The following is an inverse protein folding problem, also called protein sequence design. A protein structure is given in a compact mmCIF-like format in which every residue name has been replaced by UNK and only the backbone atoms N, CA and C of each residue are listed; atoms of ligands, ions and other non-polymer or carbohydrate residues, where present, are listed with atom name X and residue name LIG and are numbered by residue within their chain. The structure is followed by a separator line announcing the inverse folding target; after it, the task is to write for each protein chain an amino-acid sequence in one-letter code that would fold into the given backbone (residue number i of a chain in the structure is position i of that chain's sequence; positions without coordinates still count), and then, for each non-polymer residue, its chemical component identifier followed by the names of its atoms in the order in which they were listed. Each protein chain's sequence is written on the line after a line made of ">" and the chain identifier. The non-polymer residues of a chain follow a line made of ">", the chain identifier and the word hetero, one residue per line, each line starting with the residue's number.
data_IF_759483286080
#
_entry.id   IF_759483286080
#
_cell.length_a   1.000
_cell.length_b   1.000
_cell.length_c   1.000
_cell.angle_alpha   90.00
_cell.angle_beta   90.00
_cell.angle_gamma   90.00
#
_symmetry.space_group_name_H-M   'P 1'
#
loop_
_entity.id
_entity.type
_entity.pdbx_description
1 polymer ?
#
# COMPACT_ATOMS: atom_id res chain seq x y z
N UNK A 1 20.34 -10.55 20.85
CA UNK A 1 19.49 -10.27 21.74
C UNK A 1 18.55 -9.83 20.80
N UNK A 2 17.02 -10.59 20.80
CA UNK A 2 16.63 -10.61 19.55
C UNK A 2 15.09 -9.52 20.23
N UNK A 3 15.05 -8.12 20.36
CA UNK A 3 14.09 -7.03 20.97
C UNK A 3 12.46 -7.53 20.05
N UNK A 4 11.65 -8.40 20.45
CA UNK A 4 10.43 -8.65 20.03
C UNK A 4 9.82 -7.19 20.35
N UNK A 5 9.75 -6.17 19.77
CA UNK A 5 8.85 -4.85 19.59
C UNK A 5 7.95 -4.74 18.58
N UNK A 6 7.36 -5.10 18.42
CA UNK A 6 6.04 -4.71 17.27
C UNK A 6 5.55 -4.02 17.85
N UNK A 7 5.90 -2.67 17.05
CA UNK A 7 4.55 -1.55 17.71
C UNK A 7 4.32 -1.09 16.52
N UNK A 8 2.97 -1.98 17.42
CA UNK A 8 1.59 -2.59 16.91
C UNK A 8 0.83 -0.97 17.12
N UNK A 9 0.31 -0.07 15.61
CA UNK A 9 -0.09 1.25 15.63
C UNK A 9 -1.64 0.65 15.42
N UNK A 10 -2.50 1.07 15.90
CA UNK A 10 -4.10 1.03 15.69
C UNK A 10 -4.51 1.89 14.60
N UNK A 11 -4.73 1.73 13.67
CA UNK A 11 -6.02 2.92 12.67
C UNK A 11 -7.02 2.35 12.28
N UNK A 12 -7.85 3.32 11.76
CA UNK A 12 -9.54 2.88 11.51
C UNK A 12 -8.72 2.23 9.95
N UNK A 13 -9.53 1.27 9.54
CA UNK A 13 -9.56 1.27 8.19
C UNK A 13 -10.29 2.13 7.20
N UNK A 14 -11.26 2.62 7.71
CA UNK A 14 -11.79 3.67 6.95
C UNK A 14 -10.74 5.13 6.65
N UNK A 15 -10.64 5.31 7.57
CA UNK A 15 -9.49 6.57 7.23
C UNK A 15 -7.64 5.81 6.30
N UNK A 16 -7.51 4.77 6.81
CA UNK A 16 -6.46 4.30 5.89
C UNK A 16 -7.22 4.54 4.16
N UNK A 17 -8.54 3.75 4.49
CA UNK A 17 -9.48 3.53 2.85
C UNK A 17 -9.25 5.41 2.10
N UNK A 18 -9.61 6.02 2.83
CA UNK A 18 -10.05 7.03 2.60
C UNK A 18 -8.23 7.64 2.45
N UNK A 19 -7.75 7.92 2.88
CA UNK A 19 -6.20 8.43 2.60
C UNK A 19 -5.59 7.79 1.28
N UNK A 20 -6.04 6.38 0.96
CA UNK A 20 -5.63 5.77 0.04
C UNK A 20 -5.92 6.27 -1.43
N UNK A 21 -7.25 6.78 -1.39
CA UNK A 21 -8.06 6.66 -2.57
C UNK A 21 -7.76 8.63 -3.07
N UNK A 22 -7.78 9.63 -1.77
CA UNK A 22 -7.12 11.08 -1.63
C UNK A 22 -5.90 10.95 -2.24
N UNK A 23 -4.80 10.17 -2.06
CA UNK A 23 -2.87 10.28 -2.25
C UNK A 23 -3.38 9.60 -4.35
N UNK A 24 -4.06 8.65 -4.04
CA UNK A 24 -4.31 8.15 -5.50
C UNK A 24 -4.58 9.07 -6.10
N UNK A 25 -5.76 9.84 -6.10
CA UNK A 25 -6.65 11.09 -7.16
C UNK A 25 -5.11 12.13 -7.36
N UNK A 26 -4.08 12.85 -6.33
CA UNK A 26 -3.62 13.44 -6.10
C UNK A 26 -2.49 13.24 -7.16
N UNK A 27 -1.91 11.69 -6.95
CA UNK A 27 -0.94 11.99 -8.48
C UNK A 27 -0.81 11.65 -9.55
N UNK A 28 -2.23 11.95 -9.56
CA UNK A 28 -2.81 11.87 -10.95
C UNK A 28 -2.02 13.19 -11.47
N UNK A 29 -2.90 14.51 -10.79
CA UNK A 29 -1.94 16.00 -11.14
C UNK A 29 -0.56 16.27 -10.98
N UNK A 30 0.10 15.21 -10.05
CA UNK A 30 1.42 16.10 -10.51
C UNK A 30 2.00 15.53 -11.28
N UNK A 31 2.90 16.70 -12.05
CA UNK A 31 3.95 16.21 -12.86
C UNK A 31 5.37 15.07 -12.91
N UNK A 32 5.40 14.42 -13.81
CA UNK A 32 6.54 13.69 -13.90
C UNK A 32 8.17 14.38 -12.86
N UNK A 33 8.08 13.36 -11.88
CA UNK A 33 9.27 13.76 -11.14
C UNK A 33 9.72 12.91 -9.82
N UNK A 34 10.31 13.29 -9.13
CA UNK A 34 11.04 12.85 -7.95
C UNK A 34 9.83 12.94 -7.12
N UNK A 35 9.17 14.02 -6.84
CA UNK A 35 7.96 14.24 -6.14
C UNK A 35 6.63 13.44 -6.55
N UNK A 36 6.44 13.03 -7.63
CA UNK A 36 5.23 12.12 -8.21
C UNK A 36 5.86 10.71 -7.70
N UNK A 37 7.29 10.33 -8.00
CA UNK A 37 7.54 9.12 -7.18
C UNK A 37 7.40 8.63 -5.51
N UNK A 38 7.91 9.93 -5.03
CA UNK A 38 7.71 9.85 -3.19
C UNK A 38 6.25 9.21 -3.12
N UNK A 39 5.42 10.27 -3.99
CA UNK A 39 3.81 10.22 -3.48
C UNK A 39 3.58 8.48 -3.97
N UNK A 40 4.14 7.91 -5.08
CA UNK A 40 3.48 6.84 -5.63
C UNK A 40 4.29 5.79 -4.91
N UNK A 41 5.46 6.17 -4.13
CA UNK A 41 5.93 4.87 -2.79
C UNK A 41 5.06 5.14 -1.68
N UNK A 42 4.56 6.45 -1.33
CA UNK A 42 3.70 6.42 -0.14
C UNK A 42 2.22 6.12 -0.09
N UNK A 43 2.04 6.09 -1.63
CA UNK A 43 0.53 5.47 -1.71
C UNK A 43 1.00 3.86 -1.45
N UNK A 44 1.60 3.53 -2.08
CA UNK A 44 1.98 1.83 -1.72
C UNK A 44 2.37 1.63 -0.53
N UNK A 45 2.74 2.22 0.49
CA UNK A 45 3.38 1.81 1.63
C UNK A 45 1.85 1.81 2.23
N UNK A 46 0.87 3.65 2.47
CA UNK A 46 -0.44 3.34 3.21
C UNK A 46 -1.42 2.34 2.42
N UNK A 47 -1.34 2.21 1.39
CA UNK A 47 -2.18 0.99 0.76
C UNK A 47 -1.05 -0.70 1.56
N UNK A 48 -0.67 -0.68 1.40
CA UNK A 48 0.35 -2.03 2.22
C UNK A 48 -0.65 -2.35 3.67
N UNK A 49 -0.20 -0.86 4.66
CA UNK A 49 -1.12 -1.07 5.85
C UNK A 49 -1.95 -1.28 5.99
N UNK A 50 -3.17 -0.95 5.16
CA UNK A 50 -4.50 -1.19 4.55
C UNK A 50 -4.59 -2.62 4.49
N UNK A 51 -3.56 -3.34 3.56
CA UNK A 51 -4.07 -4.65 3.47
C UNK A 51 -3.79 -6.03 4.81
N UNK A 52 -2.31 -5.33 5.08
CA UNK A 52 -2.18 -6.15 6.33
C UNK A 52 -2.97 -5.78 7.20
N UNK A 53 -3.89 -4.90 7.58
CA UNK A 53 -4.92 -4.40 8.51
C UNK A 53 -5.81 -5.59 8.08
N UNK A 54 -6.35 -5.57 6.95
CA UNK A 54 -7.47 -6.47 6.44
C UNK A 54 -6.97 -8.32 6.99
N UNK A 55 -5.63 -8.52 6.33
CA UNK A 55 -5.59 -10.32 6.81
C UNK A 55 -4.95 -10.19 7.90
N UNK A 56 -4.66 -9.20 9.07
CA UNK A 56 -4.90 -9.50 10.51
C UNK A 56 -6.41 -10.03 10.63
N UNK A 57 -6.91 -8.85 10.53
CA UNK A 57 -8.19 -8.97 11.15
C UNK A 57 -9.04 -10.11 10.71
N UNK A 58 -8.93 -10.48 9.42
CA UNK A 58 -8.92 -12.09 8.92
C UNK A 58 -8.56 -13.47 9.88
N UNK A 59 -7.16 -12.93 9.98
CA UNK A 59 -6.92 -13.97 10.80
C UNK A 59 -7.22 -14.35 11.83
N UNK A 60 -7.66 -12.92 12.87
CA UNK A 60 -8.02 -13.01 14.27
C UNK A 60 -9.45 -13.63 13.70
N UNK A 61 -10.13 -14.00 13.06
CA UNK A 61 -11.56 -14.36 12.72
C UNK A 61 -11.68 -15.57 12.59
N UNK A 62 -10.79 -16.23 11.53
CA UNK A 62 -10.89 -17.14 11.13
C UNK A 62 -9.48 -18.62 11.80
N UNK A 63 -8.34 -17.75 12.60
CA UNK A 63 -7.51 -18.90 13.50
C UNK A 63 -6.45 -19.42 12.24
N UNK A 64 -6.84 -19.14 11.19
CA UNK A 64 -5.16 -19.27 10.06
C UNK A 64 -5.16 -19.02 9.24
N UNK A 65 -4.13 -18.50 8.41
CA UNK A 65 -3.75 -17.83 7.20
C UNK A 65 -4.37 -18.88 6.24
N UNK A 66 -5.25 -18.24 5.28
CA UNK A 66 -5.79 -18.95 4.46
C UNK A 66 -6.08 -17.80 3.01
N UNK A 67 -6.10 -18.34 1.56
CA UNK A 67 -6.27 -17.10 0.69
C UNK A 67 -7.94 -16.93 0.06
N UNK A 68 -7.93 -15.72 0.86
CA UNK A 68 -9.10 -15.20 0.94
C UNK A 68 -9.30 -14.96 -0.42
N UNK A 69 -10.45 -14.66 -0.99
CA UNK A 69 -10.36 -13.23 -2.27
C UNK A 69 -10.03 -11.99 -2.13
N UNK A 70 -10.24 -11.66 -1.13
CA UNK A 70 -10.00 -10.46 -0.61
C UNK A 70 -8.26 -9.98 -0.65
N UNK A 71 -7.98 -11.06 0.32
CA UNK A 71 -6.32 -10.98 0.15
C UNK A 71 -5.77 -11.18 -1.24
N UNK A 72 -6.52 -12.19 -2.43
CA UNK A 72 -5.72 -11.87 -3.78
C UNK A 72 -5.89 -11.06 -4.36
N UNK A 73 -7.36 -10.00 -4.30
CA UNK A 73 -7.10 -8.73 -4.63
C UNK A 73 -6.48 -8.11 -4.45
N UNK A 74 -5.75 -7.82 -2.79
CA UNK A 74 -4.91 -7.02 -2.27
C UNK A 74 -3.78 -6.97 -2.76
N UNK A 75 -3.53 -8.72 -3.05
CA UNK A 75 -2.48 -8.48 -3.44
C UNK A 75 -1.65 -8.24 -5.15
N UNK A 76 -2.85 -8.41 -5.38
CA UNK A 76 -3.04 -7.95 -6.85
C UNK A 76 -2.82 -6.25 -7.24
N UNK A 77 -3.70 -5.63 -6.21
CA UNK A 77 -3.88 -4.52 -6.22
C UNK A 77 -2.24 -3.56 -6.03
N UNK A 78 -1.84 -4.26 -4.95
CA UNK A 78 0.26 -4.44 -4.27
C UNK A 78 0.84 -3.90 -5.58
N UNK A 79 0.49 -5.17 -6.44
CA UNK A 79 1.53 -5.67 -7.72
C UNK A 79 1.80 -4.75 -8.62
N UNK A 80 0.18 -4.23 -8.84
CA UNK A 80 0.37 -2.89 -9.85
C UNK A 80 0.92 -1.53 -9.39
N UNK A 81 0.74 -1.68 -8.07
CA UNK A 81 1.29 -0.27 -7.83
C UNK A 81 2.70 -0.49 -7.53
N UNK A 82 3.53 -1.40 -6.81
CA UNK A 82 5.26 -1.74 -6.95
C UNK A 82 5.15 -1.43 -8.75
N UNK A 83 4.39 -2.02 -9.77
CA UNK A 83 5.26 -1.44 -10.89
C UNK A 83 5.40 -0.57 -11.16
N UNK A 84 4.17 0.54 -10.92
CA UNK A 84 4.01 1.74 -11.15
C UNK A 84 5.82 2.48 -10.34
N UNK A 85 5.95 2.08 -8.86
CA UNK A 85 6.97 2.93 -8.61
C UNK A 85 8.16 2.05 -9.02
N UNK A 86 8.27 1.31 -9.64
CA UNK A 86 9.24 0.51 -10.69
C UNK A 86 9.63 0.99 -11.85
N UNK A 87 8.51 1.50 -12.90
CA UNK A 87 8.53 1.92 -13.99
C UNK A 87 8.94 3.52 -13.69
N UNK A 88 8.42 4.06 -12.62
CA UNK A 88 9.03 5.65 -11.98
C UNK A 88 10.13 5.49 -11.99
N UNK A 89 11.01 4.50 -11.31
CA UNK A 89 12.50 4.39 -10.97
C UNK A 89 13.69 4.06 -12.38
N UNK A 90 12.79 3.14 -13.09
CA UNK A 90 13.60 3.00 -14.41
C UNK A 90 13.34 4.20 -15.36
N UNK A 91 12.51 4.77 -15.74
CA UNK A 91 12.86 6.12 -16.35
C UNK A 91 13.15 7.42 -15.90
N UNK A 92 13.70 7.42 -14.85
CA UNK A 92 14.87 8.56 -14.28
C UNK A 92 13.27 9.31 -13.53
N UNK A 93 12.73 9.09 -12.85
CA UNK A 93 11.33 10.41 -13.05
C UNK A 93 11.11 10.61 -14.10
N UNK A 94 10.92 10.62 -15.13
CA UNK A 94 10.53 10.87 -16.09
C UNK A 94 9.31 10.53 -16.75
N UNK A 95 8.07 10.74 -17.55
CA UNK A 95 6.83 10.07 -18.32
C UNK A 95 7.55 10.03 -19.00
N UNK A 96 7.19 8.73 -19.96
CA UNK A 96 7.63 8.16 -21.17
C UNK A 96 5.87 8.59 -21.55
#
# INVERSE_FOLDING_TARGET
>A
MIVFGDHKRTHSAEQLREAVLAEAEAIGDLPAGIERHAALVDLFVTAAELFQGLADAEFDTRGADGSSSRQKLGSEILVELSREVLRSWQQGFARK
#
